data_IF_611344582881
#
_entry.id   IF_611344582881
#
_cell.length_a   1.000
_cell.length_b   1.000
_cell.length_c   1.000
_cell.angle_alpha   90.00
_cell.angle_beta   90.00
_cell.angle_gamma   90.00
#
_symmetry.space_group_name_H-M   'P 1'
#
loop_
_entity.id
_entity.type
_entity.pdbx_description
1 polymer ?
#
# COMPACT_ATOMS: atom_id res chain seq x y z
N UNK A 1 48.28 -5.97 62.98
CA UNK A 1 48.65 -4.83 61.60
C UNK A 1 48.48 -6.38 60.41
N UNK A 2 47.43 -6.30 59.70
CA UNK A 2 46.80 -7.19 58.91
C UNK A 2 48.54 -7.11 57.70
N UNK A 3 49.38 -8.43 57.29
CA UNK A 3 50.46 -8.11 56.29
C UNK A 3 49.89 -8.22 54.96
N UNK A 4 49.76 -6.70 54.47
CA UNK A 4 49.42 -6.78 53.30
C UNK A 4 50.38 -7.18 52.34
N UNK A 5 49.81 -8.18 51.91
CA UNK A 5 50.59 -8.84 50.42
C UNK A 5 50.45 -8.39 49.17
N UNK A 6 51.78 -8.21 48.80
CA UNK A 6 52.06 -7.50 47.70
C UNK A 6 52.91 -8.52 46.62
N UNK A 7 52.39 -8.34 45.15
CA UNK A 7 52.83 -9.17 43.98
C UNK A 7 53.21 -8.46 42.96
N UNK A 8 54.43 -8.92 42.30
CA UNK A 8 54.77 -7.49 41.36
C UNK A 8 53.85 -8.34 40.08
N UNK A 9 53.28 -7.64 39.56
CA UNK A 9 52.65 -7.33 37.61
C UNK A 9 53.53 -8.35 36.91
N UNK A 10 53.34 -9.44 36.12
CA UNK A 10 54.07 -9.51 35.06
C UNK A 10 54.08 -8.75 33.84
N UNK A 11 53.35 -7.69 33.54
CA UNK A 11 52.62 -6.90 32.41
C UNK A 11 53.46 -5.33 32.41
N UNK A 12 53.38 -4.91 33.76
CA UNK A 12 53.37 -3.49 34.01
C UNK A 12 54.81 -3.52 34.89
N UNK A 13 55.07 -4.12 35.41
CA UNK A 13 56.25 -4.11 36.61
C UNK A 13 55.49 -3.78 38.09
N UNK A 14 54.92 -3.23 38.34
CA UNK A 14 54.56 -2.71 39.08
C UNK A 14 54.27 -3.40 40.54
N UNK A 15 54.50 -3.26 41.98
CA UNK A 15 53.98 -4.31 42.75
C UNK A 15 52.70 -3.89 43.05
N UNK A 16 51.60 -4.57 43.32
CA UNK A 16 50.55 -4.12 43.86
C UNK A 16 49.97 -4.94 44.96
N UNK A 17 48.71 -4.74 45.56
CA UNK A 17 48.00 -5.47 46.17
C UNK A 17 47.53 -6.70 45.85
N UNK A 18 47.72 -7.93 46.05
CA UNK A 18 47.14 -9.30 45.82
C UNK A 18 45.37 -8.83 44.91
N UNK A 19 44.99 -7.78 45.86
CA UNK A 19 43.37 -8.00 45.50
C UNK A 19 43.60 -7.44 44.38
N UNK A 20 44.56 -6.75 43.58
CA UNK A 20 44.71 -5.95 42.30
C UNK A 20 44.89 -7.15 41.26
N UNK A 21 44.65 -8.42 41.67
CA UNK A 21 44.73 -9.58 40.46
C UNK A 21 43.73 -10.53 40.76
N UNK A 22 43.10 -11.46 39.67
CA UNK A 22 41.57 -12.09 39.29
C UNK A 22 42.43 -13.61 39.96
N UNK A 23 41.38 -14.37 40.79
CA UNK A 23 41.82 -15.75 41.08
C UNK A 23 42.05 -16.37 40.03
N UNK A 24 43.10 -17.16 40.47
CA UNK A 24 43.55 -18.68 39.20
C UNK A 24 43.92 -19.96 39.72
N UNK A 25 43.00 -20.71 39.76
CA UNK A 25 42.59 -21.60 40.62
C UNK A 25 43.92 -23.13 40.51
N UNK A 26 44.65 -22.74 38.55
CA UNK A 26 45.90 -23.72 38.95
C UNK A 26 46.92 -22.86 38.73
N UNK A 27 46.77 -21.69 39.15
CA UNK A 27 48.57 -21.38 39.63
C UNK A 27 48.59 -21.49 41.22
N UNK A 28 49.94 -21.82 41.76
CA UNK A 28 50.76 -21.73 42.57
C UNK A 28 50.04 -21.26 43.97
N UNK A 29 50.13 -20.29 43.55
CA UNK A 29 49.86 -19.20 44.50
C UNK A 29 48.21 -18.49 44.33
N UNK A 30 47.35 -18.91 43.52
CA UNK A 30 45.65 -18.66 43.52
C UNK A 30 45.60 -17.82 42.53
N UNK A 31 46.57 -16.72 42.48
CA UNK A 31 46.44 -15.65 41.63
C UNK A 31 47.38 -15.56 40.16
N UNK A 32 46.63 -14.61 39.69
CA UNK A 32 47.45 -14.38 37.79
C UNK A 32 48.41 -13.51 38.02
N UNK A 33 49.39 -13.78 37.23
CA UNK A 33 50.69 -13.28 37.58
C UNK A 33 50.39 -11.51 36.48
N UNK A 34 49.59 -11.86 35.88
CA UNK A 34 48.88 -10.04 35.56
C UNK A 34 47.99 -9.37 36.06
N UNK A 35 48.11 -8.20 36.68
CA UNK A 35 46.99 -7.42 37.52
C UNK A 35 45.55 -7.22 36.44
N UNK A 36 44.99 -6.61 36.95
CA UNK A 36 43.25 -6.96 36.49
C UNK A 36 43.23 -5.69 35.39
N UNK A 37 44.29 -4.65 35.66
CA UNK A 37 44.44 -3.53 34.36
C UNK A 37 44.59 -3.92 32.75
N UNK A 38 45.82 -4.72 33.38
CA UNK A 38 46.46 -5.40 32.55
C UNK A 38 45.82 -6.06 31.90
N UNK A 39 45.27 -7.28 32.45
CA UNK A 39 44.39 -7.98 31.62
C UNK A 39 43.42 -7.76 31.03
N UNK A 40 42.86 -6.89 31.52
CA UNK A 40 41.86 -5.98 30.67
C UNK A 40 42.35 -5.15 29.20
N UNK A 41 43.09 -4.68 29.40
CA UNK A 41 43.60 -3.81 28.29
C UNK A 41 44.27 -5.32 27.30
N UNK A 42 44.39 -6.34 27.96
CA UNK A 42 45.00 -7.19 27.07
C UNK A 42 43.69 -8.12 26.26
N UNK A 43 42.95 -8.62 27.09
CA UNK A 43 41.37 -8.85 26.78
C UNK A 43 40.67 -8.02 25.68
N UNK A 44 40.42 -6.66 25.91
CA UNK A 44 39.77 -5.78 24.80
C UNK A 44 40.93 -5.73 23.79
N UNK A 45 42.61 -6.04 23.47
CA UNK A 45 43.21 -6.03 22.41
C UNK A 45 42.86 -7.46 21.89
N UNK A 46 42.74 -8.77 22.58
CA UNK A 46 42.04 -9.64 21.82
C UNK A 46 40.85 -9.94 20.94
N UNK A 47 39.51 -9.30 21.75
CA UNK A 47 38.41 -8.89 21.26
C UNK A 47 38.47 -8.11 20.10
N UNK A 48 39.09 -7.40 20.25
CA UNK A 48 39.31 -6.57 18.94
C UNK A 48 39.68 -7.06 17.95
N UNK A 49 40.80 -7.87 17.95
CA UNK A 49 41.25 -8.64 17.27
C UNK A 49 40.94 -10.39 16.22
N UNK A 50 40.01 -10.53 16.93
CA UNK A 50 38.80 -11.33 17.19
C UNK A 50 37.31 -11.43 16.83
N UNK A 51 37.10 -10.03 17.26
CA UNK A 51 35.69 -8.89 16.73
C UNK A 51 34.82 -10.19 15.74
N UNK A 52 34.95 -10.11 14.63
CA UNK A 52 33.96 -10.33 13.47
C UNK A 52 34.05 -12.25 13.98
N UNK A 53 35.11 -12.46 14.05
CA UNK A 53 34.78 -14.47 14.73
C UNK A 53 34.04 -14.64 15.77
N UNK A 54 34.41 -13.83 16.49
CA UNK A 54 33.65 -13.66 18.06
C UNK A 54 31.46 -13.76 17.24
N UNK A 55 31.33 -12.66 16.96
CA UNK A 55 30.15 -12.12 16.06
C UNK A 55 29.66 -13.41 15.65
N UNK A 56 30.25 -14.19 14.54
CA UNK A 56 30.49 -15.06 13.39
C UNK A 56 29.34 -16.24 14.55
N UNK A 57 30.50 -16.59 15.49
CA UNK A 57 29.95 -18.11 16.07
C UNK A 57 28.71 -17.49 16.59
N UNK A 58 28.63 -16.29 17.60
CA UNK A 58 27.30 -15.97 18.45
C UNK A 58 26.16 -15.69 17.77
N UNK A 59 26.36 -15.21 16.31
CA UNK A 59 25.11 -15.73 15.09
C UNK A 59 24.72 -16.44 15.01
N UNK A 60 25.74 -17.59 14.43
CA UNK A 60 25.37 -19.31 14.38
C UNK A 60 24.54 -19.73 15.89
N UNK A 61 24.97 -19.42 16.52
CA UNK A 61 24.80 -20.14 17.91
C UNK A 61 23.23 -19.77 18.55
N UNK A 62 23.30 -18.18 17.92
CA UNK A 62 21.65 -17.62 18.05
C UNK A 62 20.26 -18.94 17.36
N UNK A 63 20.89 -18.39 15.59
CA UNK A 63 20.23 -19.18 14.66
C UNK A 63 20.03 -20.55 15.12
N UNK A 64 21.00 -21.54 15.22
CA UNK A 64 20.76 -23.19 15.85
C UNK A 64 19.72 -23.00 17.31
N UNK A 65 20.00 -21.91 17.95
CA UNK A 65 18.71 -22.04 19.35
C UNK A 65 17.53 -21.64 19.75
N UNK A 66 17.06 -20.31 17.99
CA UNK A 66 16.49 -19.25 18.33
C UNK A 66 15.26 -20.07 18.78
N UNK A 67 14.62 -21.44 18.32
CA UNK A 67 13.35 -22.17 18.42
C UNK A 67 13.63 -23.21 19.83
N UNK A 68 14.97 -22.87 20.44
CA UNK A 68 14.82 -23.70 21.44
C UNK A 68 14.22 -23.36 22.73
N UNK A 69 13.18 -24.18 23.59
CA UNK A 69 12.32 -23.21 24.66
C UNK A 69 13.08 -23.54 25.73
N UNK A 70 14.21 -24.18 26.52
CA UNK A 70 15.27 -23.91 27.54
C UNK A 70 16.06 -22.53 27.07
N UNK A 71 16.64 -22.67 25.77
CA UNK A 71 17.36 -21.36 25.63
C UNK A 71 16.78 -19.96 26.04
N UNK A 72 14.87 -19.93 25.19
CA UNK A 72 14.61 -19.31 25.45
C UNK A 72 14.09 -18.54 26.90
N UNK A 73 13.63 -19.52 27.81
CA UNK A 73 13.41 -19.32 29.33
C UNK A 73 14.90 -19.18 30.12
N UNK A 74 15.78 -19.96 29.34
CA UNK A 74 16.91 -19.03 30.28
C UNK A 74 17.34 -17.71 29.61
N UNK A 75 17.42 -16.92 28.52
CA UNK A 75 17.40 -15.49 28.00
C UNK A 75 16.17 -14.55 28.92
N UNK A 76 15.04 -15.09 28.69
CA UNK A 76 13.78 -14.60 29.72
C UNK A 76 14.51 -14.04 30.77
N UNK A 77 14.78 -15.52 31.76
CA UNK A 77 15.30 -15.35 32.84
C UNK A 77 16.53 -14.65 33.61
N UNK A 78 17.73 -14.41 32.40
CA UNK A 78 18.24 -13.36 32.63
C UNK A 78 18.16 -11.91 32.48
N UNK A 79 17.00 -11.88 31.43
CA UNK A 79 16.41 -10.30 31.39
C UNK A 79 15.78 -9.92 31.97
N UNK A 80 14.84 -10.63 33.36
CA UNK A 80 13.95 -10.13 33.96
C UNK A 80 15.27 -9.95 35.77
N UNK A 81 16.15 -10.82 35.69
CA UNK A 81 17.34 -10.46 36.85
C UNK A 81 17.79 -8.82 36.28
N UNK A 82 18.27 -8.63 35.08
CA UNK A 82 19.25 -7.62 34.88
C UNK A 82 18.06 -6.39 34.76
N UNK A 83 17.16 -6.28 34.13
CA UNK A 83 16.24 -5.02 33.50
C UNK A 83 16.09 -4.93 35.21
N UNK A 84 16.33 -3.79 35.79
CA UNK A 84 15.92 -3.16 36.49
C UNK A 84 14.22 -2.66 35.54
N UNK A 85 13.03 -2.41 36.51
CA UNK A 85 11.95 -2.16 36.46
C UNK A 85 12.20 -0.70 35.42
N UNK A 86 12.39 -0.24 33.97
CA UNK A 86 12.07 0.58 33.72
C UNK A 86 10.54 1.50 33.47
N UNK A 87 10.53 2.56 34.44
CA UNK A 87 8.98 3.22 34.73
C UNK A 87 8.32 3.24 32.76
N UNK A 88 7.06 2.79 32.73
CA UNK A 88 6.27 2.82 31.34
C UNK A 88 5.91 4.72 31.44
N UNK A 89 6.89 5.01 30.48
CA UNK A 89 6.66 6.23 30.27
C UNK A 89 5.31 7.10 29.06
N UNK A 90 4.69 8.30 29.43
CA UNK A 90 3.80 8.04 28.55
C UNK A 90 4.32 8.97 27.11
N UNK A 91 4.03 8.28 26.05
CA UNK A 91 4.09 9.06 25.04
C UNK A 91 4.35 10.55 24.77
N UNK A 92 5.73 11.19 24.61
CA UNK A 92 6.16 12.12 24.64
C UNK A 92 5.35 13.44 23.21
N UNK A 93 5.33 12.47 22.55
CA UNK A 93 3.82 13.42 21.63
C UNK A 93 2.68 13.76 22.31
N UNK A 94 2.33 13.20 23.18
CA UNK A 94 1.21 13.99 23.73
C UNK A 94 -0.24 12.90 23.80
N UNK A 95 -0.40 12.07 22.61
CA UNK A 95 -1.45 11.46 22.69
C UNK A 95 -1.78 10.26 23.80
N UNK A 96 -1.31 10.60 24.96
CA UNK A 96 -2.19 10.08 26.20
C UNK A 96 -1.37 8.32 26.83
N UNK A 97 -1.30 7.76 25.38
CA UNK A 97 -0.83 6.81 25.53
C UNK A 97 0.55 6.41 25.90
N UNK A 98 0.97 4.72 26.69
CA UNK A 98 1.98 4.33 27.24
C UNK A 98 3.22 4.04 26.17
N UNK A 99 4.18 4.59 26.00
CA UNK A 99 5.16 4.42 25.50
C UNK A 99 6.26 3.26 26.47
N UNK A 100 6.97 1.88 25.12
CA UNK A 100 7.60 0.79 25.70
C UNK A 100 8.34 1.43 27.17
N UNK A 101 9.19 0.53 27.67
CA UNK A 101 10.25 0.99 28.84
C UNK A 101 10.87 1.21 27.83
N UNK A 102 11.80 2.74 28.74
CA UNK A 102 12.83 3.10 27.98
C UNK A 102 12.73 3.62 26.82
N UNK A 103 11.70 4.16 26.42
CA UNK A 103 11.80 4.73 25.15
C UNK A 103 10.77 6.04 25.71
N UNK A 104 10.88 6.86 24.37
CA UNK A 104 9.86 8.36 24.74
C UNK A 104 8.54 8.49 24.20
N UNK A 105 8.53 7.92 23.04
CA UNK A 105 7.73 7.59 22.27
C UNK A 105 7.09 6.34 21.41
N UNK A 106 5.88 6.37 21.56
CA UNK A 106 5.23 4.60 20.96
C UNK A 106 5.65 4.86 19.39
N UNK A 107 5.92 3.64 18.78
CA UNK A 107 6.65 2.99 17.59
C UNK A 107 5.60 4.04 16.64
N UNK A 108 6.86 5.04 15.51
CA UNK A 108 5.93 5.62 14.76
C UNK A 108 5.20 7.17 15.08
N UNK A 109 5.48 7.64 16.46
CA UNK A 109 5.05 8.45 17.14
C UNK A 109 6.32 9.37 17.17
N UNK A 110 7.74 9.19 16.51
CA UNK A 110 8.37 9.94 17.38
C UNK A 110 8.33 11.64 16.19
N UNK A 111 7.76 11.81 15.10
CA UNK A 111 7.72 12.83 14.02
C UNK A 111 6.56 13.43 14.47
N UNK A 112 5.99 12.70 15.21
CA UNK A 112 3.86 13.63 15.88
C UNK A 112 3.97 14.53 16.22
N UNK A 113 3.94 15.66 15.55
CA UNK A 113 3.69 16.72 15.94
C UNK A 113 5.30 17.94 16.13
N UNK A 114 5.94 17.22 15.46
CA UNK A 114 7.26 17.85 15.04
C UNK A 114 7.81 18.69 13.86
N UNK A 115 7.54 20.02 13.91
CA UNK A 115 7.89 20.75 13.00
C UNK A 115 9.56 20.66 12.58
N UNK A 116 9.47 20.64 11.65
CA UNK A 116 10.61 20.00 10.74
C UNK A 116 11.09 21.79 9.92
N UNK A 117 12.56 21.69 10.18
CA UNK A 117 12.38 23.40 9.26
C UNK A 117 13.00 22.75 7.83
N UNK A 118 13.41 23.49 7.41
CA UNK A 118 13.14 24.26 5.74
C UNK A 118 14.24 23.03 4.74
N UNK A 119 15.53 22.88 5.47
CA UNK A 119 16.34 22.54 4.66
C UNK A 119 16.28 20.97 4.92
N UNK A 120 15.52 20.55 5.92
CA UNK A 120 15.10 18.57 6.35
C UNK A 120 13.93 18.53 5.43
N UNK A 121 12.97 19.88 4.86
CA UNK A 121 11.99 19.11 4.18
C UNK A 121 12.72 19.07 2.74
N UNK A 122 13.74 20.03 2.51
CA UNK A 122 14.58 20.28 1.17
C UNK A 122 15.09 18.80 0.77
N UNK A 123 16.04 18.22 2.01
CA UNK A 123 16.22 16.90 2.26
C UNK A 123 15.68 15.46 1.57
N UNK A 124 14.17 15.86 2.36
CA UNK A 124 13.76 14.70 2.11
C UNK A 124 12.89 14.43 0.66
N UNK A 125 12.83 15.90 0.37
CA UNK A 125 11.87 15.85 -1.28
C UNK A 125 13.45 15.29 -2.22
N UNK A 126 14.74 15.63 -1.70
CA UNK A 126 15.79 15.14 -2.76
C UNK A 126 15.65 13.99 -3.02
N UNK A 127 15.97 13.17 -1.80
CA UNK A 127 15.95 11.93 -1.20
C UNK A 127 14.39 11.45 -2.46
N UNK A 128 13.45 11.54 -2.41
CA UNK A 128 12.27 10.89 -3.25
C UNK A 128 12.35 11.34 -4.39
N UNK A 129 13.00 12.28 -4.79
CA UNK A 129 13.23 12.31 -6.06
C UNK A 129 14.72 11.72 -6.91
N UNK A 130 15.28 11.20 -6.07
CA UNK A 130 16.59 10.37 -6.40
C UNK A 130 16.60 9.40 -6.06
N UNK A 131 15.29 8.79 -6.14
CA UNK A 131 14.72 6.88 -6.14
C UNK A 131 15.46 6.18 -7.72
N UNK A 132 16.40 5.49 -7.21
CA UNK A 132 16.47 5.06 -8.56
C UNK A 132 15.52 4.26 -9.29
N UNK A 133 15.95 3.25 -10.22
CA UNK A 133 14.87 2.37 -10.93
C UNK A 133 14.30 1.12 -10.50
N UNK A 134 15.99 0.66 -9.34
CA UNK A 134 15.40 -0.67 -9.18
C UNK A 134 14.64 -0.99 -8.06
N UNK A 135 15.08 0.65 -7.24
CA UNK A 135 14.28 0.90 -6.08
C UNK A 135 12.69 1.10 -6.28
N UNK A 136 12.23 1.60 -7.61
CA UNK A 136 11.01 2.25 -7.99
C UNK A 136 10.30 1.03 -7.85
N UNK A 137 10.97 0.13 -8.29
CA UNK A 137 10.60 -1.66 -9.00
C UNK A 137 10.26 -2.19 -8.20
N UNK A 138 11.07 -2.53 -6.82
CA UNK A 138 10.99 -3.31 -5.63
C UNK A 138 10.11 -2.72 -4.91
N UNK A 139 9.25 -1.46 -5.12
CA UNK A 139 8.26 -0.73 -4.05
C UNK A 139 7.14 -1.17 -5.12
N UNK A 140 6.84 -1.38 -6.50
CA UNK A 140 6.06 -1.28 -7.42
C UNK A 140 5.51 -2.78 -7.24
N UNK A 141 6.64 -3.90 -6.63
CA UNK A 141 6.22 -5.46 -6.80
C UNK A 141 6.03 -5.83 -5.80
N UNK A 142 6.27 -4.74 -4.59
CA UNK A 142 5.73 -4.93 -3.13
C UNK A 142 4.36 -4.43 -2.82
N UNK A 143 3.74 -3.95 -3.34
CA UNK A 143 2.85 -3.17 -4.00
C UNK A 143 1.64 -3.96 -5.01
N UNK A 144 1.83 -4.72 -5.80
CA UNK A 144 1.27 -5.56 -6.67
C UNK A 144 0.59 -6.80 -6.28
N UNK A 145 -0.65 -6.50 -6.70
CA UNK A 145 -1.79 -7.39 -6.10
C UNK A 145 -2.09 -7.33 -4.12
N UNK A 146 -1.77 -6.32 -3.72
CA UNK A 146 -2.30 -5.84 -2.29
C UNK A 146 -4.07 -5.71 -2.71
N UNK A 147 -5.10 -6.22 -1.76
CA UNK A 147 -6.36 -5.81 -1.87
C UNK A 147 -6.47 -4.67 -1.01
N UNK A 148 -7.09 -3.47 -0.94
CA UNK A 148 -7.36 -2.73 -0.25
C UNK A 148 -8.63 -3.19 0.75
N UNK A 149 -8.64 -3.08 1.99
CA UNK A 149 -9.62 -3.53 3.14
C UNK A 149 -10.67 -2.90 2.90
N UNK A 150 -11.92 -3.15 2.69
CA UNK A 150 -13.50 -2.26 2.45
C UNK A 150 -12.94 -1.44 3.64
N UNK A 151 -12.96 -2.01 5.11
CA UNK A 151 -12.67 -0.54 6.18
C UNK A 151 -11.48 0.36 5.40
N UNK A 152 -10.52 -0.07 4.88
CA UNK A 152 -9.55 0.95 4.46
C UNK A 152 -9.82 2.17 3.22
N UNK A 153 -10.60 1.52 2.29
CA UNK A 153 -11.47 1.42 1.21
C UNK A 153 -12.44 2.98 1.71
N UNK A 154 -13.05 2.65 3.02
CA UNK A 154 -14.40 3.74 3.66
C UNK A 154 -13.55 4.81 4.11
N UNK A 155 -13.00 4.75 4.54
CA UNK A 155 -11.78 5.76 5.37
C UNK A 155 -10.98 6.85 4.40
N UNK A 156 -10.94 6.32 3.24
CA UNK A 156 -9.99 6.74 2.44
C UNK A 156 -11.53 7.94 1.39
N UNK A 157 -12.14 7.28 1.09
CA UNK A 157 -13.69 8.18 0.67
C UNK A 157 -14.02 9.22 1.62
N UNK A 158 -14.37 8.36 2.97
CA UNK A 158 -15.11 10.01 3.83
C UNK A 158 -13.87 11.10 3.88
N UNK A 159 -12.52 10.61 4.14
CA UNK A 159 -11.47 11.95 3.94
C UNK A 159 -11.42 12.11 3.16
N UNK A 160 -12.17 11.87 1.36
CA UNK A 160 -11.99 12.80 0.44
C UNK A 160 -13.15 13.45 0.18
N UNK A 161 -14.24 13.02 0.73
CA UNK A 161 -15.73 13.54 0.74
C UNK A 161 -15.69 15.05 0.22
N UNK A 162 -16.42 16.03 -0.14
CA UNK A 162 -16.28 17.29 -0.05
C UNK A 162 -15.16 18.05 -0.62
N UNK A 163 -13.86 17.28 -0.41
CA UNK A 163 -12.57 18.03 -0.95
C UNK A 163 -12.87 18.90 -2.03
N UNK A 164 -13.07 20.10 -2.56
CA UNK A 164 -12.56 20.60 -3.99
C UNK A 164 -11.44 20.40 -4.21
N UNK A 165 -11.39 20.22 -5.29
CA UNK A 165 -9.85 20.43 -6.30
C UNK A 165 -10.02 21.38 -6.87
N UNK A 166 -8.24 22.05 -6.36
CA UNK A 166 -8.55 23.19 -6.58
C UNK A 166 -8.33 23.37 -8.64
N UNK A 167 -7.66 24.51 -8.89
CA UNK A 167 -8.23 24.83 -10.17
C UNK A 167 -7.10 24.60 -11.05
N UNK A 168 -6.08 24.31 -10.17
CA UNK A 168 -4.75 24.04 -10.79
C UNK A 168 -4.33 22.87 -11.07
N UNK A 169 -5.07 21.98 -10.14
CA UNK A 169 -5.13 20.42 -9.93
C UNK A 169 -6.24 19.61 -10.94
N UNK A 170 -7.23 21.00 -11.32
CA UNK A 170 -8.09 20.30 -12.64
C UNK A 170 -7.27 20.40 -13.75
N UNK A 171 -6.53 21.61 -13.71
CA UNK A 171 -6.47 21.74 -15.06
C UNK A 171 -5.00 21.13 -15.29
N UNK A 172 -4.36 20.21 -14.58
CA UNK A 172 -3.17 19.49 -14.65
C UNK A 172 -3.79 17.60 -14.95
N UNK A 173 -4.69 17.86 -14.28
CA UNK A 173 -5.69 16.28 -14.84
C UNK A 173 -6.09 16.51 -16.19
N UNK A 174 -6.76 17.65 -16.89
CA UNK A 174 -6.83 17.88 -17.88
C UNK A 174 -6.04 17.85 -19.08
N UNK A 175 -4.95 18.43 -18.79
CA UNK A 175 -3.77 18.22 -19.80
C UNK A 175 -2.86 17.15 -19.39
N UNK A 176 -3.36 16.37 -18.58
CA UNK A 176 -2.95 15.00 -18.71
C UNK A 176 -3.73 13.99 -19.72
N UNK A 177 -4.52 14.07 -19.36
CA UNK A 177 -5.87 13.26 -20.34
C UNK A 177 -6.46 13.63 -21.60
N UNK A 178 -5.68 14.43 -21.91
CA UNK A 178 -5.75 15.17 -23.42
C UNK A 178 -5.42 14.43 -24.71
N UNK A 179 -6.27 13.94 -25.46
CA UNK A 179 -5.88 13.06 -26.12
C UNK A 179 -5.83 11.46 -25.96
N UNK A 180 -5.98 10.76 -24.48
CA UNK A 180 -5.90 9.86 -23.98
C UNK A 180 -7.06 8.67 -24.78
N UNK A 181 -8.23 9.51 -25.01
CA UNK A 181 -9.19 8.55 -25.03
C UNK A 181 -10.22 9.34 -25.95
N UNK A 182 -9.57 9.22 -27.44
CA UNK A 182 -10.10 10.10 -28.64
C UNK A 182 -9.87 8.76 -29.82
N UNK A 183 -10.19 8.74 -30.81
CA UNK A 183 -10.48 7.91 -31.66
C UNK A 183 -9.63 6.99 -31.80
N UNK A 184 -9.20 6.19 -32.49
CA UNK A 184 -8.10 4.83 -32.23
C UNK A 184 -7.49 4.56 -31.00
N UNK A 185 -7.45 5.33 -29.67
CA UNK A 185 -7.31 5.17 -28.58
C UNK A 185 -7.85 4.48 -27.73
N UNK A 186 -9.43 5.02 -28.02
CA UNK A 186 -10.25 4.23 -26.81
C UNK A 186 -10.98 2.97 -27.81
N UNK A 187 -11.05 2.17 -26.29
CA UNK A 187 -10.94 0.87 -26.61
C UNK A 187 -12.24 0.57 -27.39
N UNK A 188 -13.31 1.47 -27.34
CA UNK A 188 -14.73 1.07 -28.28
C UNK A 188 -14.57 1.72 -29.39
N UNK A 189 -13.59 2.32 -29.96
CA UNK A 189 -13.29 3.25 -31.18
C UNK A 189 -13.34 1.70 -32.21
N UNK A 190 -13.97 1.62 -32.70
CA UNK A 190 -14.49 0.51 -33.79
C UNK A 190 -14.58 1.56 -35.35
N UNK A 191 -13.25 1.60 -35.81
CA UNK A 191 -12.94 2.39 -37.10
C UNK A 191 -13.73 3.42 -37.36
N UNK A 192 -14.23 4.27 -37.10
CA UNK A 192 -15.28 5.43 -37.17
C UNK A 192 -16.49 5.17 -37.53
N UNK A 193 -17.10 4.13 -37.67
CA UNK A 193 -18.36 3.58 -37.43
C UNK A 193 -19.80 5.22 -37.24
N UNK A 194 -19.44 5.49 -36.00
CA UNK A 194 -20.15 6.86 -36.15
C UNK A 194 -20.06 7.84 -37.22
N UNK A 195 -19.05 7.75 -38.24
CA UNK A 195 -19.13 8.66 -39.03
C UNK A 195 -19.62 8.25 -40.36
N UNK A 196 -20.09 7.15 -40.63
CA UNK A 196 -20.58 6.45 -41.58
C UNK A 196 -21.90 7.39 -41.81
N UNK A 197 -22.80 7.32 -42.89
CA UNK A 197 -23.58 7.66 -43.43
C UNK A 197 -24.85 6.72 -42.79
N UNK A 198 -25.99 7.91 -42.38
CA UNK A 198 -27.36 6.52 -42.64
C UNK A 198 -27.71 6.61 -43.50
N UNK A 199 -29.66 5.92 -43.50
CA UNK A 199 -30.08 5.41 -44.88
C UNK A 199 -30.35 6.60 -45.16
N UNK A 200 -31.17 6.60 -46.18
CA UNK A 200 -31.85 8.06 -46.95
C UNK A 200 -33.01 8.32 -46.04
N UNK A 201 -33.88 6.77 -45.75
CA UNK A 201 -34.88 6.88 -44.74
C UNK A 201 -34.92 7.49 -43.48
N UNK A 202 -33.57 7.74 -42.92
CA UNK A 202 -33.12 7.55 -41.48
C UNK A 202 -33.36 9.12 -40.98
N UNK A 203 -35.24 9.77 -41.48
CA UNK A 203 -35.71 11.05 -41.50
C UNK A 203 -35.87 11.50 -39.73
N UNK A 204 -37.01 12.63 -39.85
CA UNK A 204 -37.19 13.05 -38.44
C UNK A 204 -38.64 12.35 -38.06
N UNK A 205 -39.72 12.07 -39.55
CA UNK A 205 -40.70 11.37 -39.47
C UNK A 205 -40.65 10.17 -39.16
N UNK A 206 -39.85 9.30 -39.52
CA UNK A 206 -39.58 7.61 -38.81
C UNK A 206 -38.80 8.19 -37.48
N UNK A 207 -38.37 8.69 -37.18
CA UNK A 207 -37.83 8.87 -35.79
C UNK A 207 -39.27 8.92 -34.73
N UNK A 208 -40.13 10.22 -35.05
CA UNK A 208 -41.67 10.47 -34.69
C UNK A 208 -42.28 9.11 -34.70
N UNK A 209 -42.76 8.95 -35.61
CA UNK A 209 -43.32 7.42 -35.51
C UNK A 209 -42.89 6.48 -34.66
N UNK A 210 -41.45 6.46 -34.78
CA UNK A 210 -40.59 5.50 -33.84
C UNK A 210 -41.40 5.86 -32.26
N UNK A 211 -41.38 6.78 -31.82
CA UNK A 211 -41.53 7.30 -30.62
C UNK A 211 -42.48 7.57 -30.44
N UNK A 212 -43.86 7.62 -31.40
CA UNK A 212 -45.16 7.36 -31.12
C UNK A 212 -45.51 6.33 -30.95
N UNK A 213 -45.37 4.66 -31.76
CA UNK A 213 -45.51 3.71 -31.54
C UNK A 213 -45.11 3.02 -29.72
N UNK A 214 -43.99 3.73 -29.51
CA UNK A 214 -43.22 3.26 -28.09
C UNK A 214 -44.10 4.15 -27.31
N UNK A 215 -44.80 5.18 -27.38
CA UNK A 215 -45.68 5.54 -26.78
C UNK A 215 -44.55 6.79 -25.63
N UNK A 216 -43.63 7.19 -26.49
CA UNK A 216 -42.42 8.27 -25.94
C UNK A 216 -42.12 7.48 -24.78
N UNK A 217 -41.60 6.78 -24.37
CA UNK A 217 -41.15 5.96 -23.37
C UNK A 217 -39.79 5.15 -23.11
N UNK A 218 -38.88 5.55 -23.00
CA UNK A 218 -37.61 4.51 -23.23
C UNK A 218 -38.17 2.65 -22.62
N UNK A 219 -37.89 1.93 -23.67
CA UNK A 219 -38.41 0.22 -23.83
C UNK A 219 -37.69 -0.46 -23.05
N UNK A 220 -36.34 0.13 -22.70
CA UNK A 220 -35.32 -0.68 -21.53
C UNK A 220 -35.79 -0.91 -20.44
N UNK A 221 -36.57 -2.28 -20.12
CA UNK A 221 -37.29 -2.52 -18.91
C UNK A 221 -36.17 -2.47 -17.63
N UNK A 222 -35.41 -2.58 -18.01
CA UNK A 222 -33.71 -1.71 -17.38
C UNK A 222 -33.07 -0.33 -17.15
N UNK A 223 -34.36 0.50 -17.30
CA UNK A 223 -34.22 2.20 -17.61
C UNK A 223 -34.24 2.10 -16.16
N UNK A 224 -33.07 2.96 -15.49
CA UNK A 224 -33.57 3.98 -14.19
C UNK A 224 -33.79 4.91 -14.06
N UNK A 225 -34.26 5.87 -15.29
CA UNK A 225 -34.85 7.37 -15.55
C UNK A 225 -34.42 8.25 -15.14
N UNK A 226 -32.74 7.90 -15.27
CA UNK A 226 -31.84 8.85 -14.74
C UNK A 226 -31.50 10.46 -15.87
N UNK A 227 -32.72 10.10 -17.50
CA UNK A 227 -32.12 10.67 -18.38
C UNK A 227 -33.89 10.96 -18.77
N UNK A 228 -34.21 12.60 -19.57
CA UNK A 228 -35.55 12.24 -19.66
C UNK A 228 -35.60 12.40 -21.49
N UNK A 229 -34.40 12.85 -22.02
CA UNK A 229 -34.24 12.98 -23.52
C UNK A 229 -34.44 11.15 -23.90
N UNK A 230 -35.18 11.27 -24.58
CA UNK A 230 -35.43 9.95 -25.57
C UNK A 230 -34.20 10.02 -27.43
N UNK A 231 -34.40 8.90 -27.80
CA UNK A 231 -33.96 8.63 -29.45
C UNK A 231 -34.28 7.44 -29.54
N UNK A 232 -34.13 7.06 -30.54
CA UNK A 232 -34.60 5.97 -31.46
C UNK A 232 -33.11 5.18 -31.52
N UNK A 233 -32.82 4.25 -31.44
CA UNK A 233 -31.67 3.38 -31.67
C UNK A 233 -31.97 1.77 -32.64
N UNK A 234 -30.93 1.68 -33.44
CA UNK A 234 -30.76 0.55 -34.63
C UNK A 234 -30.53 -0.64 -33.57
N UNK A 235 -31.50 -1.58 -33.38
CA UNK A 235 -30.94 -3.27 -32.30
C UNK A 235 -29.90 -3.83 -32.90
N UNK A 236 -29.64 -3.28 -33.99
CA UNK A 236 -28.42 -4.50 -34.90
C UNK A 236 -27.32 -3.79 -35.12
N UNK A 237 -27.34 -2.35 -34.85
CA UNK A 237 -26.36 -1.48 -34.88
C UNK A 237 -25.81 -1.25 -35.89
N UNK A 238 -26.32 -2.10 -37.08
CA UNK A 238 -26.45 -1.18 -38.77
C UNK A 238 -27.21 0.10 -38.76
N UNK A 239 -26.41 0.86 -39.06
CA UNK A 239 -27.17 2.32 -39.52
C UNK A 239 -27.86 2.78 -40.75
N UNK A 240 -27.82 1.44 -42.03
CA UNK A 240 -28.55 1.09 -42.99
C UNK A 240 -30.16 0.28 -42.95
N UNK A 241 -29.84 -0.50 -41.60
CA UNK A 241 -31.13 -1.13 -41.18
C UNK A 241 -32.12 -0.50 -40.69
N UNK A 242 -33.29 -0.02 -41.52
CA UNK A 242 -34.14 1.32 -41.08
C UNK A 242 -35.48 0.45 -40.55
N UNK A 243 -35.50 -1.27 -40.82
CA UNK A 243 -36.69 -1.64 -40.29
C UNK A 243 -37.39 -0.79 -39.38
N UNK A 244 -38.38 -0.81 -39.01
CA UNK A 244 -39.21 -0.52 -37.73
C UNK A 244 -39.04 -1.60 -36.86
N UNK A 245 -39.13 -3.39 -37.07
CA UNK A 245 -38.15 -3.81 -35.67
C UNK A 245 -37.27 -3.86 -35.38
N UNK A 246 -35.87 -3.31 -36.33
CA UNK A 246 -34.61 -3.08 -35.64
C UNK A 246 -34.73 -1.51 -35.07
N UNK A 247 -35.66 -1.00 -34.40
CA UNK A 247 -35.69 0.25 -34.18
C UNK A 247 -36.74 -0.22 -32.68
N UNK A 248 -35.35 0.92 -31.75
CA UNK A 248 -36.52 0.93 -30.65
C UNK A 248 -36.00 2.69 -29.95
N UNK A 249 -36.94 2.94 -29.39
CA UNK A 249 -37.22 4.03 -28.46
C UNK A 249 -36.02 4.07 -26.93
N UNK A 250 -35.29 4.51 -26.98
CA UNK A 250 -34.69 4.56 -25.44
C UNK A 250 -34.08 6.11 -25.07
N UNK A 251 -33.69 6.41 -23.58
CA UNK A 251 -33.18 7.17 -22.98
C UNK A 251 -31.95 7.14 -23.52
N UNK A 252 -31.21 8.10 -22.83
CA UNK A 252 -30.03 8.87 -23.54
C UNK A 252 -28.93 8.21 -22.85
N UNK A 253 -29.33 7.44 -21.76
CA UNK A 253 -28.68 6.72 -20.55
C UNK A 253 -28.69 5.80 -21.42
N UNK A 254 -29.83 4.92 -21.66
CA UNK A 254 -29.72 3.74 -22.04
C UNK A 254 -29.30 3.54 -23.41
N UNK A 255 -29.49 4.35 -24.34
CA UNK A 255 -28.47 4.11 -25.68
C UNK A 255 -27.01 4.70 -25.68
N UNK A 256 -26.49 4.88 -24.46
CA UNK A 256 -25.56 5.11 -23.85
C UNK A 256 -24.77 3.80 -23.18
N UNK A 257 -25.67 3.09 -22.30
CA UNK A 257 -25.23 1.60 -22.21
C UNK A 257 -25.27 0.69 -23.52
N UNK A 258 -26.35 1.04 -24.35
CA UNK A 258 -26.60 -0.21 -25.16
C UNK A 258 -24.89 -0.08 -26.28
N UNK A 259 -24.74 0.66 -26.06
CA UNK A 259 -23.12 0.51 -27.19
C UNK A 259 -21.95 -0.04 -26.30
N UNK A 260 -22.34 -0.43 -25.27
CA UNK A 260 -21.09 -1.21 -24.48
C UNK A 260 -22.00 -3.05 -24.88
N UNK A 261 -20.99 -3.78 -25.13
CA UNK A 261 -21.54 -5.12 -25.33
C UNK A 261 -22.77 -5.46 -26.03
N UNK A 262 -22.48 -4.60 -27.35
CA UNK A 262 -23.78 -4.91 -28.60
C UNK A 262 -24.21 -5.73 -28.74
N UNK A 263 -23.56 -7.31 -28.55
CA UNK A 263 -24.09 -8.65 -28.44
C UNK A 263 -24.93 -9.19 -27.67
N UNK A 264 -24.93 -8.76 -26.40
CA UNK A 264 -25.90 -9.60 -25.33
C UNK A 264 -26.87 -8.00 -25.45
N UNK A 265 -27.07 -6.56 -26.08
CA UNK A 265 -27.93 -5.72 -26.36
C UNK A 265 -29.02 -6.14 -26.83
N UNK A 266 -28.59 -6.75 -28.34
CA UNK A 266 -28.94 -6.81 -29.79
C UNK A 266 -30.16 -8.26 -29.43
N UNK A 267 -29.57 -9.19 -28.39
CA UNK A 267 -30.24 -10.34 -28.20
C UNK A 267 -30.87 -9.69 -27.25
N UNK A 268 -30.87 -9.13 -26.15
CA UNK A 268 -31.77 -8.42 -25.27
C UNK A 268 -33.14 -7.75 -25.79
N UNK A 269 -32.55 -6.99 -26.98
CA UNK A 269 -33.97 -6.00 -27.20
C UNK A 269 -34.53 -6.82 -28.29
N UNK A 270 -33.92 -7.79 -29.14
CA UNK A 270 -34.70 -8.81 -29.59
C UNK A 270 -35.75 -9.50 -28.88
N UNK A 271 -35.63 -9.78 -27.87
CA UNK A 271 -36.14 -10.83 -26.86
C UNK A 271 -37.31 -10.00 -26.03
N UNK A 272 -37.58 -8.68 -26.24
CA UNK A 272 -38.40 -7.59 -25.75
C UNK A 272 -39.52 -7.77 -26.75
N UNK A 273 -39.18 -7.70 -28.25
CA UNK A 273 -39.75 -7.23 -29.45
C UNK A 273 -40.66 -8.57 -29.21
N UNK A 274 -40.34 -9.83 -29.76
CA UNK A 274 -40.47 -10.83 -29.76
C UNK A 274 -41.84 -11.37 -28.89
N UNK A 275 -41.40 -11.58 -27.52
CA UNK A 275 -42.49 -11.32 -26.22
C UNK A 275 -43.25 -10.48 -26.41
N UNK A 276 -43.38 -8.90 -27.13
CA UNK A 276 -44.45 -8.18 -27.66
C UNK A 276 -45.60 -8.85 -28.19
N UNK A 277 -45.18 -9.73 -29.57
CA UNK A 277 -46.15 -10.25 -30.07
C UNK A 277 -46.40 -11.53 -30.04
N UNK A 278 -46.26 -12.13 -29.07
CA UNK A 278 -46.64 -13.32 -28.46
C UNK A 278 -47.78 -13.41 -27.67
N UNK A 279 -47.92 -12.03 -27.21
CA UNK A 279 -48.97 -11.55 -26.02
C UNK A 279 -50.22 -11.26 -26.38
N UNK A 280 -50.00 -10.28 -28.25
CA UNK A 280 -51.23 -9.90 -28.72
C UNK A 280 -52.08 -11.27 -30.14
N UNK A 281 -50.96 -12.04 -30.02
CA UNK A 281 -51.85 -13.26 -30.47
C UNK A 281 -53.05 -14.29 -29.74
N UNK A 282 -53.43 -13.99 -28.38
CA UNK A 282 -54.00 -14.98 -27.84
C UNK A 282 -55.30 -13.80 -27.81
N UNK A 283 -56.22 -13.67 -28.50
CA UNK A 283 -57.29 -13.43 -28.42
C UNK A 283 -58.36 -13.79 -29.26
#
# INVERSE_FOLDING_TARGET
>A
MADLDFKKCSVCGELKLSDDFNKHSRSKGGLYSACRNCQSIQHKKEYQRNKDRIKKKGNEYYKNNKDNETFKKRRNAYYRRTQKENPVALCKCGCGEKANPGRSFILGHVNRGRIFDESFRLKQKAIKQNINEHTRKKMSESAKGKIISLETRRRISQSLNGRPVLETTRKKIGEANRGRLLGSRHPQWLGGISREPYAFVWTKDLKAYIMERDGYECKNRTCHNDSSKLCVHHIDYDKKNCDHDNLITLCNSCNARANFNREMWEKYYHSLIDNALNVQGVL
#
